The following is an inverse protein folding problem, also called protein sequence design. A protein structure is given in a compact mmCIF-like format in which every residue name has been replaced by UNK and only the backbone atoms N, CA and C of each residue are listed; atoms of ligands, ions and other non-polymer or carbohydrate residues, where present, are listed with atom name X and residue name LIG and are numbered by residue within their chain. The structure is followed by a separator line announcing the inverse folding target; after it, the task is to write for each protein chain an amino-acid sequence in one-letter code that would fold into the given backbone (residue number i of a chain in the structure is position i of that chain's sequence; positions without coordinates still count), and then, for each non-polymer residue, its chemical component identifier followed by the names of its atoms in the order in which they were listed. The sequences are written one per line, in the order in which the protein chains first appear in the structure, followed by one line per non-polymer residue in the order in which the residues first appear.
data_IF_849445097378
#
_entry.id   IF_849445097378
#
_cell.length_a   1.000
_cell.length_b   1.000
_cell.length_c   1.000
_cell.angle_alpha   90.00
_cell.angle_beta   90.00
_cell.angle_gamma   90.00
#
_symmetry.space_group_name_H-M   'P 1'
#
loop_
_entity.id
_entity.type
_entity.pdbx_description
1 polymer ?
#
# COMPACT_ATOMS: atom_id res chain seq x y z
N UNK A 1 -5.36 22.67 -27.19
CA UNK A 1 -6.20 21.60 -26.89
C UNK A 1 -5.94 21.59 -25.37
N UNK A 2 -6.80 21.49 -24.60
CA UNK A 2 -6.22 21.71 -23.51
C UNK A 2 -7.41 20.19 -22.51
N UNK A 3 -6.72 19.34 -22.22
CA UNK A 3 -7.07 18.33 -21.88
C UNK A 3 -6.47 18.10 -20.30
N UNK A 4 -7.15 18.29 -19.40
CA UNK A 4 -7.07 18.24 -17.99
C UNK A 4 -6.51 16.98 -16.83
N UNK A 5 -5.56 17.08 -16.98
CA UNK A 5 -4.54 16.46 -16.21
C UNK A 5 -5.85 16.10 -15.09
N UNK A 6 -5.86 14.82 -15.33
CA UNK A 6 -6.91 14.31 -13.95
C UNK A 6 -6.17 12.88 -13.48
N UNK A 7 -4.66 13.99 -12.99
CA UNK A 7 -3.94 13.11 -11.84
C UNK A 7 -4.60 12.98 -10.31
N UNK A 8 -5.63 13.58 -10.15
CA UNK A 8 -6.03 13.86 -8.58
C UNK A 8 -6.84 12.41 -8.40
N UNK A 9 -6.87 11.54 -9.12
CA UNK A 9 -7.32 9.78 -8.56
C UNK A 9 -6.02 9.48 -7.96
N UNK A 10 -5.05 9.22 -9.07
CA UNK A 10 -3.65 9.10 -8.75
C UNK A 10 -2.99 9.86 -7.65
N UNK A 11 -3.05 10.79 -7.41
CA UNK A 11 -2.48 11.57 -6.36
C UNK A 11 -3.14 11.35 -4.51
N UNK A 12 -4.77 10.72 -4.80
CA UNK A 12 -5.34 10.66 -3.58
C UNK A 12 -5.02 9.50 -3.49
N UNK A 13 -4.78 8.22 -4.49
CA UNK A 13 -4.51 6.95 -4.03
C UNK A 13 -2.95 6.80 -3.44
N UNK A 14 -1.87 7.74 -3.84
CA UNK A 14 -1.21 7.75 -3.58
C UNK A 14 -0.59 8.10 -1.94
N UNK A 15 -1.56 9.54 -1.84
CA UNK A 15 -1.55 10.04 -0.35
C UNK A 15 -2.46 9.10 0.66
N UNK A 16 -3.23 8.15 0.76
CA UNK A 16 -3.75 7.17 1.12
C UNK A 16 -2.53 6.26 1.37
N UNK A 17 -2.42 5.62 0.32
CA UNK A 17 -0.91 4.66 0.48
C UNK A 17 0.01 5.26 1.12
N UNK A 18 0.41 6.21 0.98
CA UNK A 18 1.68 6.75 1.83
C UNK A 18 1.60 6.91 3.18
N UNK A 19 0.04 6.94 4.05
CA UNK A 19 -0.24 7.22 4.87
C UNK A 19 -0.02 6.33 5.72
N UNK A 20 -0.85 5.07 4.98
CA UNK A 20 -1.13 3.64 5.68
C UNK A 20 0.26 2.73 5.92
N UNK A 21 1.08 2.72 4.51
CA UNK A 21 1.94 2.07 5.00
C UNK A 21 3.34 2.78 6.04
N UNK A 22 3.67 4.30 5.81
CA UNK A 22 4.91 4.57 6.75
C UNK A 22 3.99 4.87 8.10
N UNK A 23 2.53 4.65 8.20
CA UNK A 23 2.03 4.35 9.80
C UNK A 23 2.13 2.73 10.27
N UNK A 24 2.26 2.00 9.13
CA UNK A 24 2.33 0.47 9.70
C UNK A 24 3.59 0.47 9.49
N UNK A 25 4.14 0.57 8.68
CA UNK A 25 5.72 0.37 8.56
C UNK A 25 6.80 0.87 9.84
N UNK A 26 6.23 2.32 10.44
CA UNK A 26 6.96 2.66 11.76
C UNK A 26 6.45 1.65 12.59
N UNK A 27 5.40 1.08 12.90
CA UNK A 27 4.68 0.74 14.00
C UNK A 27 5.34 -0.55 13.62
N UNK A 28 5.70 -1.33 12.96
CA UNK A 28 6.06 -2.53 12.80
C UNK A 28 7.58 -2.60 12.91
N UNK A 29 8.40 -1.53 12.45
CA UNK A 29 9.34 -1.39 12.81
C UNK A 29 10.29 -1.04 13.86
N UNK A 30 9.37 -0.37 15.11
CA UNK A 30 9.76 0.06 16.14
C UNK A 30 9.22 -0.78 17.36
N UNK A 31 8.12 -0.50 16.97
CA UNK A 31 7.19 -0.96 18.29
C UNK A 31 6.19 -2.61 17.84
N UNK A 32 7.02 -3.24 17.43
CA UNK A 32 6.02 -4.64 16.27
C UNK A 32 5.44 -5.41 17.50
N UNK A 33 5.65 -5.08 18.32
CA UNK A 33 4.66 -6.29 19.65
C UNK A 33 3.63 -4.94 20.00
N UNK A 34 3.21 -4.21 20.18
CA UNK A 34 2.46 -3.17 19.95
C UNK A 34 0.92 -3.70 18.77
N UNK A 35 1.36 -3.64 18.11
CA UNK A 35 0.13 -4.85 16.97
C UNK A 35 -0.06 -6.07 17.21
N UNK A 36 1.23 -6.79 17.89
CA UNK A 36 0.70 -7.92 17.87
C UNK A 36 -0.25 -8.16 19.11
N UNK A 37 0.22 -7.37 20.21
CA UNK A 37 -1.58 -7.31 21.30
C UNK A 37 -2.43 -6.73 20.72
N UNK A 38 -2.39 -5.79 20.14
CA UNK A 38 -3.35 -5.15 19.59
C UNK A 38 -4.60 -6.44 18.62
N UNK A 39 -3.53 -7.10 18.01
CA UNK A 39 -4.42 -8.29 17.11
C UNK A 39 -5.05 -9.02 18.21
N UNK A 40 -4.27 -9.72 19.03
CA UNK A 40 -4.72 -10.69 20.51
C UNK A 40 -4.34 -12.01 19.68
N UNK A 41 -3.06 -12.54 18.85
CA UNK A 41 -2.63 -13.43 18.72
C UNK A 41 -1.56 -13.59 19.34
N UNK A 42 -1.02 -14.99 19.11
CA UNK A 42 0.20 -15.55 19.88
C UNK A 42 1.83 -14.64 19.10
N UNK A 43 2.39 -14.93 20.32
CA UNK A 43 3.53 -13.51 20.67
C UNK A 43 4.67 -13.60 18.88
N UNK A 44 5.01 -13.20 18.15
CA UNK A 44 6.08 -13.39 16.73
C UNK A 44 6.62 -12.27 17.39
N UNK A 45 8.36 -13.25 17.07
CA UNK A 45 9.44 -12.51 17.58
C UNK A 45 9.59 -11.25 16.36
N UNK A 46 9.74 -10.34 17.31
CA UNK A 46 10.02 -8.93 16.79
C UNK A 46 10.66 -8.83 15.24
N UNK A 47 12.09 -9.83 15.42
CA UNK A 47 12.83 -9.19 14.12
C UNK A 47 11.79 -9.74 12.50
N UNK A 48 10.50 -10.89 12.55
CA UNK A 48 10.60 -10.87 11.71
C UNK A 48 9.46 -9.79 11.21
N UNK A 49 8.73 -9.11 11.92
CA UNK A 49 8.11 -7.97 11.61
C UNK A 49 8.38 -7.08 11.63
N UNK A 50 9.90 -6.60 12.04
CA UNK A 50 10.85 -5.48 11.58
C UNK A 50 11.44 -5.18 10.39
N UNK A 51 11.71 -6.37 9.82
CA UNK A 51 11.89 -6.23 8.33
C UNK A 51 10.78 -5.81 7.49
N UNK A 52 9.59 -6.30 7.55
CA UNK A 52 8.37 -6.06 6.51
C UNK A 52 8.25 -4.68 6.88
N UNK A 53 8.31 -4.33 8.40
CA UNK A 53 8.11 -2.67 8.62
C UNK A 53 9.61 -1.48 8.10
N UNK A 54 10.84 -2.14 7.58
CA UNK A 54 11.19 -1.27 6.50
C UNK A 54 11.43 -1.18 5.27
N UNK A 55 10.53 -2.42 4.73
CA UNK A 55 9.78 -2.38 3.43
C UNK A 55 8.60 -1.50 3.08
N UNK A 56 8.15 -1.36 4.12
CA UNK A 56 6.70 -0.27 3.96
C UNK A 56 6.85 1.20 4.35
N UNK A 57 8.12 1.12 4.75
CA UNK A 57 8.81 2.76 4.90
C UNK A 57 9.68 2.71 3.73
N UNK A 58 9.93 1.81 2.96
CA UNK A 58 10.70 2.01 1.72
C UNK A 58 9.53 2.45 0.39
N UNK A 59 8.76 1.66 0.85
CA UNK A 59 7.41 1.42 -0.41
C UNK A 59 6.74 2.94 -0.12
N UNK A 60 6.57 3.61 1.13
CA UNK A 60 6.29 4.81 1.22
C UNK A 60 6.91 6.52 0.73
N UNK A 61 8.73 6.44 1.14
CA UNK A 61 9.27 7.18 0.27
C UNK A 61 8.86 7.36 -1.06
N UNK A 62 9.16 5.73 -1.54
CA UNK A 62 8.65 6.02 -2.91
C UNK A 62 7.71 5.76 -3.57
N UNK A 63 6.51 6.18 -2.71
CA UNK A 63 5.19 6.58 -3.06
C UNK A 63 5.14 8.45 -3.04
N UNK A 64 6.16 8.67 -2.21
CA UNK A 64 6.61 10.48 -1.86
C UNK A 64 6.91 10.68 -3.38
N UNK A 65 8.27 9.60 -3.56
CA UNK A 65 8.93 10.62 -4.61
C UNK A 65 7.69 10.26 -6.07
N UNK A 66 7.01 9.70 -6.15
CA UNK A 66 6.49 9.30 -7.91
C UNK A 66 5.18 10.75 -7.17
N UNK A 67 4.31 10.25 -6.15
CA UNK A 67 3.80 11.76 -6.06
C UNK A 67 4.28 13.14 -6.39
N UNK A 68 5.52 13.73 -5.87
CA UNK A 68 6.34 14.75 -6.08
C UNK A 68 6.16 14.38 -7.59
N UNK A 69 7.08 13.88 -8.05
CA UNK A 69 7.47 13.41 -9.78
C UNK A 69 7.31 12.47 -10.42
N UNK A 70 5.75 12.04 -10.76
CA UNK A 70 5.13 10.97 -11.16
C UNK A 70 5.64 10.61 -12.76
N UNK A 71 6.72 11.28 -13.32
CA UNK A 71 7.60 11.00 -15.10
C UNK A 71 8.12 10.15 -15.04
N UNK A 72 7.74 8.59 -15.97
CA UNK A 72 7.90 7.69 -15.76
C UNK A 72 8.02 6.61 -14.94
N UNK A 73 7.47 7.36 -13.91
CA UNK A 73 6.87 5.77 -12.89
C UNK A 73 6.07 5.20 -12.29
N UNK A 74 5.62 4.72 -13.93
CA UNK A 74 4.64 3.60 -14.00
C UNK A 74 4.78 1.93 -13.63
N UNK A 75 5.73 2.23 -13.49
CA UNK A 75 6.44 0.18 -13.19
C UNK A 75 6.28 0.13 -11.65
N UNK A 76 6.96 1.44 -10.75
CA UNK A 76 6.34 1.97 -9.83
C UNK A 76 5.08 1.79 -8.82
N UNK A 77 3.89 2.22 -9.98
CA UNK A 77 2.47 2.35 -9.75
C UNK A 77 2.16 0.97 -9.66
N UNK A 78 2.27 0.08 -10.69
CA UNK A 78 1.94 -1.26 -11.00
C UNK A 78 2.76 -2.17 -9.44
N UNK A 79 3.62 -2.36 -9.49
CA UNK A 79 4.28 -2.70 -7.85
C UNK A 79 3.39 -2.33 -6.93
N UNK A 80 3.41 -1.11 -6.40
CA UNK A 80 2.83 -1.05 -5.24
C UNK A 80 0.91 -1.21 -5.55
N UNK A 81 0.26 -1.48 -6.81
CA UNK A 81 -1.02 -2.04 -6.91
C UNK A 81 -1.03 -3.25 -6.99
N UNK A 82 0.07 -4.10 -7.37
CA UNK A 82 0.21 -5.62 -7.27
C UNK A 82 0.34 -6.00 -5.97
N UNK A 83 1.30 -5.00 -5.49
CA UNK A 83 1.40 -5.20 -3.52
C UNK A 83 -0.06 -5.17 -3.24
N UNK A 84 -0.73 -4.10 -2.86
CA UNK A 84 -2.05 -3.90 -2.26
C UNK A 84 -2.78 -5.08 -2.84
N UNK A 85 -2.72 -5.61 -4.44
CA UNK A 85 -3.76 -6.37 -4.70
C UNK A 85 -3.91 -7.94 -3.42
N UNK A 86 -2.35 -8.39 -4.08
CA UNK A 86 -1.68 -9.97 -3.23
C UNK A 86 -2.12 -9.77 -1.46
N UNK A 87 -1.34 -8.39 -1.12
CA UNK A 87 -1.59 -8.68 0.18
C UNK A 87 -2.74 -8.87 0.84
N UNK A 88 -4.44 -7.72 0.08
CA UNK A 88 -5.69 -7.85 -0.05
C UNK A 88 -6.53 -9.15 0.15
N UNK A 89 -5.56 -10.22 -1.30
CA UNK A 89 -6.01 -11.83 -1.39
C UNK A 89 -5.43 -12.89 -0.18
N UNK A 90 -4.22 -11.69 0.24
CA UNK A 90 -3.44 -12.97 1.22
C UNK A 90 -4.34 -12.51 2.65
N UNK A 91 -5.07 -11.35 2.77
CA UNK A 91 -5.60 -11.29 4.13
C UNK A 91 -6.59 -11.98 3.98
N UNK A 92 -7.58 -12.04 3.01
CA UNK A 92 -8.99 -12.52 2.16
C UNK A 92 -9.04 -13.72 2.53
N UNK A 93 -7.91 -14.75 1.95
CA UNK A 93 -7.83 -15.93 2.25
C UNK A 93 -7.18 -16.30 4.03
N UNK A 94 -6.75 -15.21 4.66
CA UNK A 94 -6.71 -15.65 6.26
C UNK A 94 -7.92 -15.20 6.88
N UNK A 95 -9.14 -14.16 6.43
CA UNK A 95 -10.29 -14.01 6.91
C UNK A 95 -10.80 -15.82 6.88
N UNK A 96 -10.91 -16.03 5.94
CA UNK A 96 -11.81 -17.29 5.31
C UNK A 96 -11.45 -18.32 6.20
N UNK A 97 -10.09 -18.87 6.10
CA UNK A 97 -9.37 -19.97 6.51
C UNK A 97 -8.20 -20.06 7.62
N UNK A 98 -8.19 -18.63 7.92
CA UNK A 98 -6.90 -18.65 8.96
C UNK A 98 -6.90 -17.78 9.91
N UNK A 99 -8.27 -17.58 10.37
CA UNK A 99 -8.64 -16.02 11.43
C UNK A 99 -7.87 -16.67 12.75
N UNK A 100 -6.69 -15.47 13.01
CA UNK A 100 -6.42 -15.48 14.13
C UNK A 100 -6.34 -13.95 14.85
N UNK A 101 -6.81 -14.06 15.98
CA UNK A 101 -6.96 -13.20 16.40
C UNK A 101 -8.23 -12.04 16.45
N UNK A 102 -8.48 -11.07 16.49
CA UNK A 102 -9.64 -10.40 16.73
C UNK A 102 -10.08 -9.62 14.53
N UNK A 103 -10.84 -10.31 14.90
CA UNK A 103 -11.27 -10.22 13.25
C UNK A 103 -11.29 -8.92 12.20
N UNK A 104 -11.39 -7.82 13.16
CA UNK A 104 -11.42 -6.78 12.83
C UNK A 104 -10.01 -6.11 11.87
N UNK A 105 -8.91 -6.37 12.75
CA UNK A 105 -7.71 -6.77 12.49
C UNK A 105 -6.92 -6.83 11.12
N UNK A 106 -7.85 -8.46 10.70
CA UNK A 106 -7.65 -8.60 9.39
C UNK A 106 -8.28 -7.75 8.24
N UNK A 107 -9.95 -7.73 9.01
CA UNK A 107 -10.51 -7.42 8.10
C UNK A 107 -10.18 -5.88 7.38
N UNK A 108 -10.21 -5.13 8.37
CA UNK A 108 -10.23 -3.42 7.91
C UNK A 108 -8.43 -3.40 7.33
N UNK A 109 -7.71 -4.28 7.09
CA UNK A 109 -6.39 -3.90 6.44
C UNK A 109 -6.66 -4.62 5.00
N UNK A 110 -7.47 -5.58 4.72
CA UNK A 110 -7.96 -6.33 3.69
C UNK A 110 -8.69 -5.60 2.92
N UNK A 111 -9.96 -4.95 3.32
CA UNK A 111 -10.96 -3.77 2.87
C UNK A 111 -10.29 -2.75 1.92
N UNK A 112 -9.40 -1.92 3.01
CA UNK A 112 -8.16 -1.03 2.66
C UNK A 112 -7.63 -1.21 1.11
N UNK A 113 -7.03 -2.14 1.35
CA UNK A 113 -5.65 -2.92 0.39
C UNK A 113 -6.62 -3.00 -1.05
N UNK A 114 -7.98 -3.80 -0.93
CA UNK A 114 -8.70 -4.26 -2.23
C UNK A 114 -9.03 -2.63 -2.66
N UNK A 115 -9.40 -2.05 -1.82
CA UNK A 115 -9.42 -0.31 -2.23
C UNK A 115 -8.63 0.47 -3.44
N UNK A 116 -7.50 0.51 -2.19
CA UNK A 116 -6.20 1.09 -2.62
C UNK A 116 -6.01 0.30 -3.98
N UNK A 117 -6.04 -0.70 -4.20
CA UNK A 117 -5.99 -1.58 -5.77
C UNK A 117 -6.31 -1.17 -6.68
N UNK A 118 -7.84 -1.13 -6.42
CA UNK A 118 -8.90 -0.62 -7.77
C UNK A 118 -8.62 1.14 -7.85
N UNK A 119 -8.28 1.69 -6.67
CA UNK A 119 -8.06 3.09 -7.01
C UNK A 119 -6.81 3.38 -7.15
N UNK A 120 -5.71 2.56 -7.35
CA UNK A 120 -4.33 2.82 -7.72
C UNK A 120 -4.38 2.49 -9.63
N UNK A 121 -5.30 1.52 -9.38
CA UNK A 121 -4.83 1.07 -11.10
C UNK A 121 -6.07 1.65 -11.79
N UNK A 122 -6.97 2.61 -11.41
CA UNK A 122 -7.78 3.40 -12.25
C UNK A 122 -7.42 5.08 -12.19
N UNK A 123 -6.19 5.20 -10.98
CA UNK A 123 -5.95 6.42 -10.91
C UNK A 123 -4.06 6.35 -12.17
N UNK A 124 -3.86 5.24 -11.98
CA UNK A 124 -2.79 4.81 -13.46
C UNK A 124 -3.26 5.02 -14.09
N UNK A 125 -4.28 4.28 -15.47
CA UNK A 125 -4.97 4.61 -15.98
C UNK A 125 -5.13 5.75 -16.77
N UNK A 126 -5.60 6.76 -15.61
CA UNK A 126 -6.07 8.17 -15.72
C UNK A 126 -4.32 8.94 -15.95
N UNK A 127 -3.43 8.38 -15.44
CA UNK A 127 -2.43 9.38 -15.24
C UNK A 127 -1.47 8.62 -16.91
N UNK A 128 -1.38 8.04 -17.66
CA UNK A 128 -1.05 7.33 -18.66
C UNK A 128 -0.07 8.11 -19.34
N UNK A 129 -0.91 8.85 -19.72
CA UNK A 129 0.10 9.85 -20.44
C UNK A 129 1.34 10.32 -20.11
N UNK A 130 1.07 10.61 -18.43
CA UNK A 130 2.51 11.25 -17.70
C UNK A 130 3.38 9.94 -17.44
N UNK A 131 2.87 8.99 -16.58
CA UNK A 131 3.23 7.81 -16.58
C UNK A 131 4.36 7.03 -17.28
N UNK A 132 4.08 7.16 -18.67
CA UNK A 132 3.97 6.42 -19.77
C UNK A 132 5.25 7.46 -21.30
N UNK A 133 5.50 8.54 -20.56
CA UNK A 133 5.88 9.25 -21.55
C UNK A 133 7.37 8.78 -22.32
N UNK A 134 6.62 8.64 -23.72
CA UNK A 134 8.08 7.63 -24.62
C UNK A 134 8.91 8.79 -24.99
N UNK A 135 10.04 9.06 -24.84
CA UNK A 135 11.17 9.55 -25.66
C UNK A 135 11.13 9.62 -26.74
N UNK A 136 10.80 10.76 -26.84
CA UNK A 136 10.62 11.44 -28.70
C UNK A 136 11.90 11.46 -29.71
#
# INVERSE_FOLDING_TARGET
MAQSKSTGLLNISLIIYIVIVLVYGALYFFAPQVLVTAQGGDPVASGWLRWAGGVLIALGVGSIMVYRNPLKQDPFVVTITLGCLLAGLALLYALLFELTGKTWFTALPMIILLILTVLLWFGRKQAKDILWQKEM
#
